data_IF_120811696355
#
_entry.id   IF_120811696355
#
_cell.length_a   1.000
_cell.length_b   1.000
_cell.length_c   1.000
_cell.angle_alpha   90.00
_cell.angle_beta   90.00
_cell.angle_gamma   90.00
#
_symmetry.space_group_name_H-M   'P 1'
#
loop_
_entity.id
_entity.type
_entity.pdbx_description
1 polymer ?
#
# COMPACT_ATOMS: atom_id res chain seq x y z
N UNK A 1 -35.04 6.00 74.75
CA UNK A 1 -34.04 6.71 73.95
C UNK A 1 -33.52 5.90 72.94
N UNK A 2 -33.23 5.74 71.49
CA UNK A 2 -32.42 4.81 70.86
C UNK A 2 -31.78 5.01 70.77
N UNK A 3 -30.27 3.26 71.26
CA UNK A 3 -29.17 4.14 71.18
C UNK A 3 -28.97 4.08 70.23
N UNK A 4 -27.61 5.33 69.67
CA UNK A 4 -27.55 4.92 68.38
C UNK A 4 -25.95 4.17 68.60
N UNK A 5 -26.05 2.98 67.83
CA UNK A 5 -25.57 2.14 67.68
C UNK A 5 -24.81 2.67 66.09
N UNK A 6 -23.85 3.80 66.45
CA UNK A 6 -22.72 3.83 65.58
C UNK A 6 -21.81 2.77 65.03
N UNK A 7 -21.50 2.19 64.09
CA UNK A 7 -20.88 1.07 63.48
C UNK A 7 -19.61 2.17 64.08
N UNK A 8 -18.39 1.43 64.58
CA UNK A 8 -17.20 2.00 64.71
C UNK A 8 -16.33 1.36 63.58
N UNK A 9 -15.80 1.82 63.25
CA UNK A 9 -14.69 1.82 61.94
C UNK A 9 -13.33 2.25 62.48
N UNK A 10 -12.46 1.28 62.47
CA UNK A 10 -10.77 1.79 62.84
C UNK A 10 -10.51 3.04 61.93
N UNK A 11 -9.73 3.64 62.29
CA UNK A 11 -9.23 4.76 60.90
C UNK A 11 -7.93 5.49 61.27
N UNK A 12 -7.28 5.25 60.27
CA UNK A 12 -6.02 6.43 60.65
C UNK A 12 -5.15 5.92 59.32
N UNK A 13 -3.53 5.82 58.99
CA UNK A 13 -2.48 6.04 57.92
C UNK A 13 -3.01 4.59 57.74
N UNK A 14 -2.68 4.16 56.05
CA UNK A 14 -2.56 2.90 55.65
C UNK A 14 -1.82 2.24 56.35
N UNK A 15 -0.27 2.34 56.67
CA UNK A 15 0.49 2.15 57.03
C UNK A 15 0.54 1.84 58.60
N UNK A 16 -0.53 2.20 59.46
CA UNK A 16 -1.17 2.32 60.36
C UNK A 16 -1.94 1.98 61.56
N UNK A 17 -2.99 1.22 60.60
CA UNK A 17 -4.47 0.92 60.81
C UNK A 17 -4.10 -1.27 61.45
N UNK A 18 -2.84 -1.18 61.34
CA UNK A 18 -2.92 -2.48 61.42
C UNK A 18 -3.26 -3.91 61.12
N UNK A 19 -3.78 -4.85 62.11
CA UNK A 19 -4.50 -6.20 61.31
C UNK A 19 -5.59 -5.53 61.89
N UNK A 20 -6.30 -5.93 60.89
CA UNK A 20 -8.00 -5.81 61.71
C UNK A 20 -8.44 -7.13 61.62
N UNK A 21 -9.00 -7.46 63.08
CA UNK A 21 -9.93 -9.00 62.99
C UNK A 21 -10.81 -9.38 61.68
N UNK A 22 -11.19 -10.21 61.92
CA UNK A 22 -12.00 -11.22 61.10
C UNK A 22 -13.46 -9.97 60.92
N UNK A 23 -13.69 -9.72 59.91
CA UNK A 23 -15.13 -8.81 59.95
C UNK A 23 -14.89 -7.60 60.31
N UNK A 24 -13.68 -7.01 61.03
CA UNK A 24 -13.72 -5.71 61.26
C UNK A 24 -13.46 -5.08 60.11
N UNK A 25 -13.93 -3.45 60.13
CA UNK A 25 -14.05 -2.36 59.05
C UNK A 25 -13.04 -1.82 59.53
N UNK A 26 -11.82 -1.11 58.65
CA UNK A 26 -10.95 -0.32 58.47
C UNK A 26 -10.65 0.86 57.61
N UNK A 27 -10.59 2.25 58.22
CA UNK A 27 -10.52 3.07 56.78
C UNK A 27 -9.48 3.86 57.09
N UNK A 28 -8.53 4.54 55.94
CA UNK A 28 -7.58 4.74 55.53
C UNK A 28 -7.50 6.04 55.30
N UNK A 29 -7.26 7.05 55.90
CA UNK A 29 -7.42 8.44 55.99
C UNK A 29 -6.65 8.84 54.80
N UNK A 30 -5.24 8.66 54.29
CA UNK A 30 -4.50 8.90 53.64
C UNK A 30 -4.63 8.46 52.24
N UNK A 31 -5.32 7.36 51.89
CA UNK A 31 -5.13 6.32 51.00
C UNK A 31 -6.87 6.21 49.93
N UNK A 32 -7.55 6.74 51.31
CA UNK A 32 -8.81 6.57 51.15
C UNK A 32 -9.74 5.08 51.38
N UNK A 33 -9.06 4.33 51.21
CA UNK A 33 -9.32 2.85 51.05
C UNK A 33 -10.23 2.74 52.13
N UNK A 34 -10.95 1.73 52.01
CA UNK A 34 -11.69 0.93 53.10
C UNK A 34 -11.33 -0.63 53.07
N UNK A 35 -11.20 -1.61 54.00
CA UNK A 35 -10.85 -2.91 54.37
C UNK A 35 -11.64 -3.20 55.34
N UNK A 36 -11.51 -4.69 54.70
CA UNK A 36 -12.23 -5.75 56.04
C UNK A 36 -11.20 -6.53 56.13
N UNK A 37 -11.32 -6.93 57.70
CA UNK A 37 -9.86 -8.34 58.21
C UNK A 37 -10.62 -9.22 58.08
N UNK A 38 -9.66 -10.28 57.19
CA UNK A 38 -9.83 -11.63 56.86
C UNK A 38 -8.96 -12.76 57.35
N UNK A 39 -8.93 -13.86 57.60
CA UNK A 39 -7.91 -14.77 58.56
C UNK A 39 -6.66 -14.46 57.57
N UNK A 40 -6.43 -14.22 56.60
CA UNK A 40 -5.40 -14.06 55.23
C UNK A 40 -5.09 -12.13 55.91
N UNK A 41 -5.54 -11.57 56.68
CA UNK A 41 -5.18 -10.26 56.70
C UNK A 41 -5.55 -9.37 56.05
N UNK A 42 -5.55 -7.90 55.79
CA UNK A 42 -6.61 -7.10 55.54
C UNK A 42 -6.80 -6.77 53.99
N UNK A 43 -7.96 -7.16 53.58
CA UNK A 43 -8.57 -7.38 52.22
C UNK A 43 -8.92 -5.71 51.87
N UNK A 44 -9.40 -5.01 50.71
CA UNK A 44 -9.37 -4.04 50.20
C UNK A 44 -10.48 -4.27 49.67
N UNK A 45 -11.86 -3.72 50.48
CA UNK A 45 -13.15 -3.53 50.05
C UNK A 45 -13.33 -2.38 49.00
N UNK A 46 -13.19 -1.07 49.48
CA UNK A 46 -13.25 -0.67 48.45
C UNK A 46 -11.70 0.71 48.03
N UNK A 47 -11.27 0.86 47.13
CA UNK A 47 -9.81 1.14 46.70
C UNK A 47 -10.61 3.46 46.54
N UNK A 48 -9.25 4.14 47.22
CA UNK A 48 -9.17 5.01 46.18
C UNK A 48 -9.82 5.93 45.09
N UNK A 49 -11.43 6.03 44.48
CA UNK A 49 -11.58 6.21 43.11
C UNK A 49 -10.33 6.86 42.51
N UNK A 50 -9.83 6.73 41.27
CA UNK A 50 -8.71 7.08 40.65
C UNK A 50 -9.50 8.08 39.63
N UNK A 51 -9.09 9.50 39.90
CA UNK A 51 -9.72 10.41 39.13
C UNK A 51 -9.51 10.41 37.97
N UNK A 52 -9.69 9.45 37.06
CA UNK A 52 -9.73 9.68 35.71
C UNK A 52 -10.78 8.18 35.13
N UNK A 53 -11.92 8.73 33.83
CA UNK A 53 -12.56 8.56 33.29
C UNK A 53 -12.50 7.06 32.94
N UNK A 54 -11.46 6.61 32.86
CA UNK A 54 -11.28 5.16 32.47
C UNK A 54 -10.71 3.85 33.61
N UNK A 55 -11.69 3.60 34.23
CA UNK A 55 -11.65 2.85 35.41
C UNK A 55 -11.37 1.57 34.02
N UNK A 56 -10.27 0.62 34.49
CA UNK A 56 -9.97 -0.46 34.04
C UNK A 56 -10.67 -1.19 34.19
N UNK A 57 -11.99 -1.42 35.12
CA UNK A 57 -12.73 -2.47 35.29
C UNK A 57 -14.11 -2.49 33.97
N UNK A 58 -13.90 -1.18 33.57
CA UNK A 58 -15.21 -0.93 32.08
C UNK A 58 -14.56 -0.78 31.03
N UNK A 59 -13.20 -0.44 31.26
CA UNK A 59 -12.72 -0.42 29.57
C UNK A 59 -11.51 -1.42 29.43
N UNK A 60 -11.30 -2.02 30.33
CA UNK A 60 -10.05 -3.23 30.42
C UNK A 60 -10.34 -4.49 31.02
N UNK A 61 -11.29 -4.90 30.02
CA UNK A 61 -12.26 -6.14 30.73
C UNK A 61 -11.17 -7.40 30.91
N UNK A 62 -9.79 -7.73 29.68
CA UNK A 62 -9.51 -8.63 30.02
C UNK A 62 -8.11 -8.39 30.69
N UNK A 63 -7.91 -7.43 31.17
CA UNK A 63 -7.19 -6.95 32.07
C UNK A 63 -5.51 -6.38 31.55
N UNK A 64 -5.18 -6.34 30.24
CA UNK A 64 -4.35 -6.51 29.20
C UNK A 64 -3.23 -5.40 29.31
N UNK A 65 -3.65 -4.11 29.81
CA UNK A 65 -3.24 -2.90 29.78
C UNK A 65 -3.53 -2.01 28.55
N UNK A 66 -4.59 -2.44 27.91
CA UNK A 66 -5.17 -1.24 26.52
C UNK A 66 -6.89 -1.60 27.49
N UNK A 67 -6.87 -0.33 26.38
CA UNK A 67 -8.27 -0.11 26.64
C UNK A 67 -9.41 -0.51 25.04
N UNK A 68 -10.37 -1.52 25.98
CA UNK A 68 -10.62 -2.40 24.69
C UNK A 68 -11.08 -2.34 23.66
N UNK A 69 -12.23 -0.90 23.11
CA UNK A 69 -11.96 -0.17 22.31
C UNK A 69 -11.14 0.55 21.24
N UNK A 70 -9.91 0.37 22.40
CA UNK A 70 -8.46 0.99 21.27
C UNK A 70 -8.20 -0.14 20.53
N UNK A 71 -8.40 -1.22 21.05
CA UNK A 71 -7.70 -2.75 20.75
C UNK A 71 -8.63 -2.68 19.26
N UNK A 72 -9.68 -2.68 19.42
CA UNK A 72 -10.98 -2.52 18.09
C UNK A 72 -10.63 -1.74 17.36
N UNK A 73 -9.55 -0.52 16.92
CA UNK A 73 -9.45 0.22 16.37
C UNK A 73 -7.89 -0.34 15.61
N UNK A 74 -6.98 -0.78 16.22
CA UNK A 74 -5.78 -1.32 15.81
C UNK A 74 -6.44 -2.59 15.12
N UNK A 75 -7.53 -3.12 14.43
CA UNK A 75 -7.61 -3.73 13.19
C UNK A 75 -9.02 -3.22 12.15
N UNK A 76 -9.66 -1.95 12.39
CA UNK A 76 -10.79 -1.55 12.14
C UNK A 76 -10.78 -2.20 10.22
N UNK A 77 -11.88 -3.02 10.35
CA UNK A 77 -12.34 -4.09 9.23
C UNK A 77 -12.93 -3.06 8.12
N UNK A 78 -12.89 -3.13 6.81
CA UNK A 78 -13.11 -2.14 5.83
C UNK A 78 -14.43 -2.33 5.59
N UNK A 79 -15.66 -3.76 6.13
CA UNK A 79 -16.84 -3.55 6.66
C UNK A 79 -17.10 -2.62 7.56
N UNK A 80 -16.54 -2.36 8.31
CA UNK A 80 -16.79 -0.85 9.63
C UNK A 80 -16.82 0.52 9.24
N UNK A 81 -16.14 0.51 8.34
CA UNK A 81 -15.40 1.93 7.87
C UNK A 81 -17.15 3.19 7.07
N UNK A 82 -17.39 3.88 7.82
CA UNK A 82 -18.15 5.00 7.35
C UNK A 82 -17.56 5.88 6.29
N UNK A 83 -18.13 6.27 5.52
CA UNK A 83 -17.78 7.33 4.57
C UNK A 83 -16.89 6.15 3.56
N UNK A 84 -16.36 5.47 3.17
CA UNK A 84 -15.52 4.58 2.47
C UNK A 84 -16.01 4.77 0.79
N UNK A 85 -15.10 5.34 0.25
CA UNK A 85 -15.02 5.03 -1.06
C UNK A 85 -15.59 3.48 -1.61
N UNK A 86 -16.84 3.46 -2.27
CA UNK A 86 -17.50 2.13 -2.53
C UNK A 86 -17.03 1.83 -3.90
N UNK A 87 -16.20 2.32 -5.23
CA UNK A 87 -15.49 2.54 -6.00
C UNK A 87 -14.31 2.66 -6.10
N UNK A 88 -13.45 2.59 -6.48
CA UNK A 88 -11.51 3.05 -6.95
C UNK A 88 -11.91 2.95 -8.05
N UNK A 89 -13.29 3.28 -9.21
CA UNK A 89 -13.11 3.26 -10.44
C UNK A 89 -12.08 4.17 -10.97
N UNK A 90 -10.52 3.64 -11.49
CA UNK A 90 -9.77 4.39 -11.67
C UNK A 90 -10.37 5.33 -13.38
N UNK A 91 -10.32 6.69 -13.16
CA UNK A 91 -10.77 7.82 -13.93
C UNK A 91 -10.20 6.90 -15.62
N UNK A 92 -11.14 6.61 -16.73
CA UNK A 92 -10.41 5.96 -17.67
C UNK A 92 -9.60 7.26 -17.99
N UNK A 93 -8.40 7.32 -18.34
CA UNK A 93 -7.52 7.64 -19.30
C UNK A 93 -6.85 6.99 -20.92
N UNK A 94 -6.44 7.76 -21.62
CA UNK A 94 -5.87 7.37 -22.31
C UNK A 94 -4.22 7.52 -22.81
N UNK A 95 -3.73 6.65 -23.54
CA UNK A 95 -2.19 6.68 -23.64
C UNK A 95 -2.10 7.39 -25.19
N UNK A 96 -1.58 9.01 -24.98
CA UNK A 96 -1.58 9.27 -26.50
C UNK A 96 -0.35 8.68 -26.93
N UNK A 97 -0.17 8.51 -27.88
CA UNK A 97 0.84 8.15 -28.88
C UNK A 97 2.34 9.22 -28.60
N UNK A 98 1.79 10.36 -28.75
CA UNK A 98 2.86 11.87 -28.57
C UNK A 98 3.07 11.72 -27.37
N UNK A 99 3.04 10.95 -26.30
CA UNK A 99 3.83 10.62 -24.72
C UNK A 99 4.82 9.70 -24.66
N UNK A 100 5.48 9.38 -26.21
CA UNK A 100 6.30 8.49 -26.23
C UNK A 100 7.19 9.36 -27.31
N UNK A 101 7.97 9.57 -26.03
CA UNK A 101 9.39 10.82 -26.62
C UNK A 101 10.49 9.81 -26.65
N UNK A 102 10.43 8.97 -25.66
CA UNK A 102 11.83 7.69 -25.56
C UNK A 102 11.96 6.64 -25.38
N UNK A 103 12.66 5.33 -25.68
CA UNK A 103 12.51 3.89 -25.33
C UNK A 103 12.21 2.92 -27.08
N UNK A 104 11.14 2.21 -26.68
CA UNK A 104 11.90 1.22 -27.90
C UNK A 104 9.86 0.90 -27.68
N UNK A 105 9.40 0.54 -29.19
CA UNK A 105 7.97 -0.12 -29.32
C UNK A 105 8.44 -1.22 -30.17
N UNK A 106 7.32 -2.21 -29.44
CA UNK A 106 7.85 -3.80 -30.17
C UNK A 106 6.69 -4.01 -31.89
N UNK A 107 8.03 -3.77 -32.46
CA UNK A 107 7.77 -4.03 -33.92
C UNK A 107 5.93 -4.54 -34.56
N UNK A 108 5.58 -5.99 -33.32
CA UNK A 108 4.37 -6.30 -33.58
C UNK A 108 3.21 -5.13 -33.67
N UNK A 109 3.35 -3.94 -32.86
CA UNK A 109 2.69 -3.04 -32.58
C UNK A 109 2.37 -1.90 -33.67
N UNK A 110 3.47 -1.98 -34.77
CA UNK A 110 3.38 -1.36 -35.61
C UNK A 110 3.08 -2.05 -37.12
N UNK A 111 2.07 -0.95 -37.75
CA UNK A 111 1.86 -1.31 -39.24
C UNK A 111 3.03 -1.99 -40.21
N UNK A 112 2.98 -2.98 -40.75
CA UNK A 112 3.87 -3.34 -41.67
C UNK A 112 3.38 -2.28 -42.80
N UNK A 113 4.68 -2.21 -43.61
CA UNK A 113 4.70 -1.35 -45.04
C UNK A 113 3.62 -1.88 -46.39
N UNK A 114 2.91 -1.18 -46.78
CA UNK A 114 2.51 -1.78 -47.88
C UNK A 114 2.46 -0.91 -49.33
N UNK A 115 2.39 -1.05 -50.24
CA UNK A 115 2.45 -0.52 -51.78
C UNK A 115 1.08 0.46 -51.75
N UNK A 116 -0.14 0.38 -50.76
CA UNK A 116 -1.07 1.60 -50.60
C UNK A 116 -0.90 1.74 -49.42
N UNK A 117 -0.21 1.53 -48.15
CA UNK A 117 -0.36 1.69 -46.79
C UNK A 117 0.94 2.58 -46.41
N UNK A 118 1.89 3.62 -45.52
CA UNK A 118 2.63 3.77 -44.92
C UNK A 118 3.08 2.35 -43.81
N UNK A 119 4.02 2.09 -43.25
CA UNK A 119 4.28 1.35 -42.58
C UNK A 119 5.75 1.04 -42.30
N UNK A 120 6.02 0.28 -41.77
CA UNK A 120 7.97 -0.40 -41.29
C UNK A 120 7.97 -1.44 -42.02
N UNK A 121 9.30 -1.53 -42.77
CA UNK A 121 9.74 -2.67 -43.45
C UNK A 121 11.13 -2.67 -43.21
N UNK A 122 12.06 -3.96 -42.85
CA UNK A 122 13.32 -4.66 -42.86
C UNK A 122 13.98 -3.83 -43.88
N UNK A 123 15.09 -3.84 -44.08
CA UNK A 123 16.04 -3.22 -45.11
C UNK A 123 17.36 -4.77 -45.53
N UNK A 124 17.50 -4.13 -46.16
CA UNK A 124 18.43 -5.61 -46.51
C UNK A 124 19.54 -4.81 -47.94
N UNK A 125 20.65 -5.12 -47.63
CA UNK A 125 22.01 -4.45 -48.02
C UNK A 125 22.63 -5.41 -49.38
N UNK A 126 22.05 -6.66 -49.80
CA UNK A 126 21.94 -7.38 -50.48
C UNK A 126 22.06 -7.11 -52.03
N UNK A 127 22.93 -7.40 -53.01
CA UNK A 127 22.31 -6.99 -54.79
C UNK A 127 21.90 -7.99 -55.09
N UNK A 128 21.98 -9.11 -54.63
CA UNK A 128 21.82 -10.71 -55.20
C UNK A 128 20.55 -10.94 -54.37
N UNK A 129 19.78 -10.40 -53.47
CA UNK A 129 18.58 -11.35 -52.87
C UNK A 129 17.59 -11.35 -53.50
N UNK A 130 17.13 -12.58 -52.98
CA UNK A 130 15.32 -12.99 -53.48
C UNK A 130 14.28 -12.73 -52.62
N UNK A 131 14.55 -11.77 -51.39
CA UNK A 131 13.26 -11.66 -50.67
C UNK A 131 12.46 -10.69 -51.42
N UNK A 132 11.14 -10.48 -51.02
CA UNK A 132 10.44 -10.42 -51.92
C UNK A 132 9.31 -9.55 -50.80
N UNK A 133 10.08 -9.48 -49.36
CA UNK A 133 9.36 -8.78 -48.37
C UNK A 133 10.26 -7.67 -47.32
N UNK A 134 11.70 -7.51 -48.02
CA UNK A 134 12.82 -6.80 -47.46
C UNK A 134 12.54 -5.43 -48.56
N UNK A 135 13.09 -4.41 -48.29
CA UNK A 135 13.17 -3.40 -48.98
C UNK A 135 14.50 -3.18 -49.26
N UNK A 136 14.85 -2.55 -50.65
CA UNK A 136 16.16 -2.36 -50.76
C UNK A 136 16.97 -1.30 -50.47
N UNK A 137 18.11 -1.33 -49.15
CA UNK A 137 19.24 -0.32 -49.20
C UNK A 137 19.66 0.65 -50.53
N UNK A 138 20.08 2.14 -50.35
CA UNK A 138 20.47 3.06 -51.51
C UNK A 138 22.02 1.98 -51.19
N UNK A 139 22.82 1.92 -50.82
CA UNK A 139 23.59 1.05 -50.76
C UNK A 139 23.82 -0.50 -51.86
N UNK A 140 22.85 -0.97 -52.12
CA UNK A 140 22.32 -1.63 -52.50
C UNK A 140 22.02 -1.83 -54.12
N UNK A 141 21.40 -0.86 -54.06
CA UNK A 141 21.05 -0.03 -55.58
C UNK A 141 22.29 0.41 -56.54
N UNK A 142 22.96 1.32 -55.39
CA UNK A 142 23.75 2.06 -55.97
C UNK A 142 25.34 0.90 -56.12
N UNK A 143 25.47 -0.07 -56.21
CA UNK A 143 26.35 -1.29 -56.08
C UNK A 143 25.96 -1.88 -57.32
N UNK A 144 24.46 -2.19 -57.77
CA UNK A 144 23.98 -2.81 -58.39
C UNK A 144 24.13 -1.57 -59.79
N UNK A 145 23.79 -0.71 -59.83
CA UNK A 145 24.59 0.57 -60.76
C UNK A 145 25.60 0.42 -61.48
N UNK A 146 26.57 0.94 -60.44
CA UNK A 146 27.97 0.59 -61.08
C UNK A 146 28.59 -0.58 -61.32
N UNK A 147 27.68 -1.67 -60.92
CA UNK A 147 28.25 -2.99 -61.57
C UNK A 147 27.76 -3.28 -63.06
N UNK A 148 26.59 -3.05 -63.94
CA UNK A 148 26.05 -2.69 -64.43
C UNK A 148 25.90 -1.72 -65.57
N UNK A 149 26.93 -0.14 -64.65
CA UNK A 149 27.72 0.54 -65.47
C UNK A 149 29.36 0.00 -66.37
N UNK A 150 29.95 -0.89 -65.19
CA UNK A 150 31.12 -1.66 -65.68
C UNK A 150 31.07 -2.81 -66.45
N UNK A 151 29.58 -2.90 -66.97
CA UNK A 151 29.46 -4.06 -68.23
C UNK A 151 28.93 -3.72 -69.36
N UNK A 152 28.62 -1.89 -69.52
CA UNK A 152 28.77 -2.06 -71.09
C UNK A 152 29.30 -1.84 -71.69
N UNK A 153 28.92 -2.35 -72.97
CA UNK A 153 30.11 -2.49 -73.93
C UNK A 153 31.03 -1.06 -74.19
N UNK A 154 32.32 -1.01 -75.06
CA UNK A 154 32.89 -0.07 -75.24
C UNK A 154 32.52 1.04 -76.08
N UNK A 155 32.49 2.13 -75.20
CA UNK A 155 31.93 3.65 -76.27
C UNK A 155 29.90 3.58 -75.89
N UNK A 156 29.42 2.40 -75.10
CA UNK A 156 27.71 2.52 -75.19
C UNK A 156 27.91 2.91 -73.75
N UNK A 157 26.93 4.14 -73.39
CA UNK A 157 26.03 4.92 -71.98
C UNK A 157 24.80 4.58 -71.84
N UNK A 158 24.55 4.78 -70.65
CA UNK A 158 23.50 4.48 -70.01
C UNK A 158 21.99 5.24 -71.13
N UNK A 159 22.37 6.07 -71.34
CA UNK A 159 21.99 7.41 -72.43
C UNK A 159 21.57 6.25 -73.58
N UNK A 160 22.26 5.67 -74.26
CA UNK A 160 21.64 4.98 -75.26
C UNK A 160 21.27 3.89 -75.23
N UNK A 161 20.99 3.20 -74.02
CA UNK A 161 20.12 2.23 -73.38
C UNK A 161 18.80 2.35 -73.31
N UNK A 162 18.99 3.30 -72.64
CA UNK A 162 17.52 3.63 -71.89
C UNK A 162 16.03 4.30 -72.62
N UNK A 163 16.59 4.21 -73.74
CA UNK A 163 15.22 4.25 -75.34
C UNK A 163 14.56 6.06 -74.93
N UNK A 164 15.66 7.12 -74.73
CA UNK A 164 14.80 8.33 -74.50
C UNK A 164 16.05 8.96 -75.57
#
# INVERSE_FOLDING_TARGET
MPRKVLIQLRRGLETSIGLLEVGELGYCTDTQKLYIGTAGGNIVLAAAQATGDMLKSIYDTNNNGKIDNAEAADSAPWAGISGKPVSFAPAAHAHAAADITSGTVAVARLPAALVTAAGVVQLNNAVNSTSVVQAATANAVKLAYDLASGKLGPGVTWNQLKGV
#
